data_IF_515978254680
#
_entry.id   IF_515978254680
#
_cell.length_a   1.000
_cell.length_b   1.000
_cell.length_c   1.000
_cell.angle_alpha   90.00
_cell.angle_beta   90.00
_cell.angle_gamma   90.00
#
_symmetry.space_group_name_H-M   'P 1'
#
loop_
_entity.id
_entity.type
_entity.pdbx_description
1 polymer ?
#
# COMPACT_ATOMS: atom_id res chain seq x y z
N UNK A 1 11.04 -6.48 52.52
CA UNK A 1 11.37 -6.94 51.54
C UNK A 1 11.07 -5.96 49.91
N UNK A 2 12.24 -5.59 49.28
CA UNK A 2 11.91 -4.61 48.13
C UNK A 2 12.53 -5.38 47.17
N UNK A 3 11.54 -6.13 46.29
CA UNK A 3 12.19 -6.96 44.75
C UNK A 3 11.96 -5.66 43.76
N UNK A 4 13.25 -5.32 43.94
CA UNK A 4 13.35 -4.49 42.45
C UNK A 4 14.30 -5.87 41.51
N UNK A 5 12.93 -5.82 40.30
CA UNK A 5 13.27 -6.45 39.20
C UNK A 5 13.26 -5.39 38.08
N UNK A 6 14.35 -4.69 38.09
CA UNK A 6 14.49 -4.25 36.36
C UNK A 6 15.43 -5.06 35.72
N UNK A 7 14.43 -5.63 34.87
CA UNK A 7 14.62 -6.19 33.55
C UNK A 7 14.52 -5.40 32.32
N UNK A 8 14.94 -4.25 32.18
CA UNK A 8 14.65 -3.75 30.90
C UNK A 8 16.02 -4.90 29.94
N UNK A 9 15.14 -5.41 29.94
CA UNK A 9 15.94 -6.17 28.69
C UNK A 9 14.74 -5.56 27.21
N UNK A 10 15.58 -4.36 27.15
CA UNK A 10 15.40 -3.66 25.81
C UNK A 10 16.39 -4.39 24.28
N UNK A 11 15.73 -6.00 24.26
CA UNK A 11 15.73 -6.54 22.80
C UNK A 11 15.71 -5.23 22.00
N UNK A 12 16.46 -5.00 21.12
CA UNK A 12 16.88 -4.16 20.46
C UNK A 12 16.65 -4.07 18.79
N UNK A 13 15.41 -4.84 18.47
CA UNK A 13 15.19 -5.03 17.00
C UNK A 13 13.54 -4.51 17.14
N UNK A 14 12.97 -3.24 18.05
CA UNK A 14 11.75 -2.40 18.01
C UNK A 14 11.80 -2.18 15.99
N UNK A 15 10.96 -2.74 15.56
CA UNK A 15 10.76 -2.61 13.53
C UNK A 15 11.39 -1.38 13.40
N UNK A 16 12.50 -1.54 12.58
CA UNK A 16 13.06 -0.48 11.75
C UNK A 16 12.21 -0.62 10.56
N UNK A 17 11.20 0.93 10.52
CA UNK A 17 10.44 1.38 9.58
C UNK A 17 11.22 1.69 8.54
N UNK A 18 11.17 1.90 7.28
CA UNK A 18 11.72 2.56 6.11
C UNK A 18 10.63 3.30 5.35
N UNK A 19 11.04 4.62 5.14
CA UNK A 19 10.16 5.55 4.27
C UNK A 19 10.78 5.83 3.38
N UNK A 20 9.63 5.96 2.27
CA UNK A 20 9.67 6.13 0.53
C UNK A 20 9.97 7.31 0.54
N UNK A 21 10.89 8.21 -0.14
CA UNK A 21 10.57 9.71 -0.16
C UNK A 21 10.55 9.47 -1.91
N UNK A 22 9.55 10.16 -2.11
CA UNK A 22 8.65 10.05 -3.40
C UNK A 22 9.89 10.90 -4.40
N UNK A 23 9.83 10.74 -5.85
CA UNK A 23 10.28 11.40 -6.48
C UNK A 23 9.88 12.58 -6.82
N UNK A 24 10.12 13.73 -7.30
CA UNK A 24 9.21 14.89 -7.76
C UNK A 24 8.74 14.75 -9.18
N UNK A 25 9.12 14.12 -10.09
CA UNK A 25 9.03 13.87 -11.43
C UNK A 25 9.49 12.28 -12.06
N UNK A 26 8.63 12.17 -12.79
CA UNK A 26 9.06 10.93 -13.55
C UNK A 26 8.97 10.54 -14.95
N UNK A 27 9.57 10.55 -16.01
CA UNK A 27 9.04 10.49 -17.41
C UNK A 27 7.92 9.61 -17.88
N UNK A 28 7.51 8.96 -16.96
CA UNK A 28 6.09 8.47 -17.05
C UNK A 28 5.03 9.55 -16.76
N UNK A 29 4.81 10.53 -16.48
CA UNK A 29 3.74 11.39 -15.76
C UNK A 29 3.08 12.08 -17.39
N UNK A 30 4.08 11.82 -18.43
CA UNK A 30 3.13 12.24 -19.98
C UNK A 30 1.56 11.08 -19.91
N UNK A 31 1.84 9.73 -19.54
CA UNK A 31 0.73 8.81 -19.37
C UNK A 31 -0.37 9.11 -18.94
N UNK A 32 -0.46 9.68 -17.29
CA UNK A 32 -1.61 9.97 -17.02
C UNK A 32 -2.05 10.37 -17.27
N UNK A 33 -3.87 10.38 -17.21
CA UNK A 33 -4.85 10.86 -18.00
C UNK A 33 -5.36 11.32 -16.49
N UNK A 34 -6.67 12.47 -17.01
CA UNK A 34 -7.41 13.20 -16.00
C UNK A 34 -8.38 12.17 -15.92
N UNK A 35 -8.79 12.06 -14.81
CA UNK A 35 -9.95 10.91 -14.48
C UNK A 35 -11.62 12.38 -15.24
N UNK A 36 -12.56 12.06 -16.30
CA UNK A 36 -13.35 13.11 -16.66
C UNK A 36 -14.77 13.42 -15.98
N UNK A 37 -14.61 12.33 -14.36
CA UNK A 37 -15.46 12.16 -14.06
C UNK A 37 -15.11 11.34 -12.68
N UNK A 38 -15.28 11.99 -11.36
CA UNK A 38 -14.83 11.31 -10.25
C UNK A 38 -15.41 10.47 -9.47
N UNK A 39 -15.46 9.26 -9.68
CA UNK A 39 -15.88 8.23 -8.76
C UNK A 39 -14.82 7.04 -8.63
N UNK A 40 -13.56 6.88 -8.36
CA UNK A 40 -12.67 5.86 -8.17
C UNK A 40 -12.98 5.95 -6.84
N UNK A 41 -13.79 4.44 -7.14
CA UNK A 41 -14.14 3.97 -5.73
C UNK A 41 -13.02 2.98 -5.19
N UNK A 42 -12.51 3.71 -3.90
CA UNK A 42 -11.42 3.12 -3.47
C UNK A 42 -11.97 1.64 -2.87
N UNK A 43 -12.92 1.29 -3.21
CA UNK A 43 -13.49 -0.07 -2.20
C UNK A 43 -13.82 -0.74 -3.52
N UNK A 44 -13.53 -0.54 -4.44
CA UNK A 44 -13.37 -1.41 -6.04
C UNK A 44 -12.41 -2.65 -5.70
N UNK A 45 -13.18 -4.03 -5.91
CA UNK A 45 -12.74 -5.78 -6.08
C UNK A 45 -11.82 -5.81 -7.05
N UNK A 46 -11.00 -6.46 -7.00
CA UNK A 46 -9.91 -6.52 -8.12
C UNK A 46 -10.78 -7.70 -8.70
N UNK A 47 -11.18 -7.02 -9.94
CA UNK A 47 -12.14 -7.85 -11.44
C UNK A 47 -11.88 -9.12 -11.61
N UNK A 48 -10.59 -8.81 -11.63
CA UNK A 48 -9.68 -10.50 -12.10
C UNK A 48 -9.02 -11.19 -11.82
N UNK A 49 -9.31 -11.15 -9.65
CA UNK A 49 -8.58 -11.89 -8.99
C UNK A 49 -9.95 -13.19 -8.59
N UNK A 50 -9.37 -14.35 -9.22
CA UNK A 50 -9.82 -15.34 -9.08
C UNK A 50 -9.43 -16.49 -7.73
N UNK A 51 -8.21 -16.07 -6.73
CA UNK A 51 -8.25 -16.52 -5.99
C UNK A 51 -9.08 -15.68 -4.34
N UNK A 52 -9.42 -16.27 -3.70
CA UNK A 52 -10.21 -15.97 -2.25
C UNK A 52 -9.41 -15.20 -1.61
N UNK A 53 -7.69 -15.48 -1.79
CA UNK A 53 -6.17 -14.77 -1.24
C UNK A 53 -6.35 -13.21 -2.06
N UNK A 54 -6.40 -13.48 -3.21
CA UNK A 54 -5.81 -12.16 -3.44
C UNK A 54 -7.31 -10.81 -3.85
N UNK A 55 -8.53 -11.61 -3.37
CA UNK A 55 -9.72 -10.82 -3.29
C UNK A 55 -9.69 -10.04 -1.66
N UNK A 56 -9.37 -10.98 -0.29
CA UNK A 56 -9.22 -10.17 0.97
C UNK A 56 -7.63 -9.39 1.13
N UNK A 57 -6.73 -9.46 0.05
CA UNK A 57 -5.62 -8.23 -0.18
C UNK A 57 -6.41 -7.54 -0.65
N UNK A 58 -6.33 -6.01 0.48
CA UNK A 58 -6.46 -4.76 0.25
C UNK A 58 -5.46 -4.05 -0.62
N UNK A 59 -4.61 -4.74 -1.37
CA UNK A 59 -3.73 -3.67 -2.09
C UNK A 59 -3.88 -3.64 -3.29
N UNK A 60 -5.11 -3.16 -3.80
CA UNK A 60 -6.03 -2.86 -4.82
C UNK A 60 -4.95 -1.80 -5.49
N UNK A 61 -5.08 -1.59 -6.93
CA UNK A 61 -3.93 -0.49 -7.73
C UNK A 61 -5.10 0.10 -8.81
N UNK A 62 -4.99 1.36 -8.99
CA UNK A 62 -5.71 2.16 -10.13
C UNK A 62 -4.76 2.30 -11.39
N UNK A 63 -4.77 1.77 -12.25
CA UNK A 63 -4.28 2.57 -13.56
C UNK A 63 -4.35 3.82 -13.88
N UNK A 64 -3.47 4.81 -13.79
CA UNK A 64 -3.63 6.37 -14.05
C UNK A 64 -3.58 6.22 -15.44
N UNK A 65 -3.21 5.27 -16.82
CA UNK A 65 -3.77 5.31 -17.70
C UNK A 65 -4.99 5.36 -18.57
N UNK A 66 -5.50 4.16 -18.26
CA UNK A 66 -6.56 3.54 -18.22
C UNK A 66 -8.00 3.44 -17.06
N UNK A 67 -6.98 3.42 -16.08
CA UNK A 67 -8.53 3.78 -14.99
C UNK A 67 -9.12 1.99 -14.42
N UNK A 68 -8.76 1.39 -14.51
CA UNK A 68 -8.44 0.02 -14.37
C UNK A 68 -7.79 -0.51 -13.16
N UNK A 69 -8.41 -1.23 -12.23
CA UNK A 69 -8.52 -1.59 -10.81
C UNK A 69 -7.63 -2.90 -11.39
N UNK A 70 -6.20 -3.26 -10.58
CA UNK A 70 -5.46 -4.14 -10.96
C UNK A 70 -5.11 -4.44 -8.99
N UNK A 71 -4.73 -5.87 -9.16
CA UNK A 71 -4.04 -6.51 -8.02
C UNK A 71 -2.31 -6.43 -8.28
N UNK A 72 -1.90 -5.89 -7.20
CA UNK A 72 -0.32 -6.11 -7.14
C UNK A 72 -0.14 -7.85 -6.47
N UNK A 73 0.74 -8.06 -6.75
CA UNK A 73 1.29 -9.73 -6.18
C UNK A 73 1.99 -9.54 -5.22
#
# INVERSE_FOLDING_TARGET
>A
MASNNSSANDDGNENMLYEVVPLLTCPHLGTVKQFSRFEVDINQECPNCTTEEAKRKKENWICLTCHTVIFSF
#
